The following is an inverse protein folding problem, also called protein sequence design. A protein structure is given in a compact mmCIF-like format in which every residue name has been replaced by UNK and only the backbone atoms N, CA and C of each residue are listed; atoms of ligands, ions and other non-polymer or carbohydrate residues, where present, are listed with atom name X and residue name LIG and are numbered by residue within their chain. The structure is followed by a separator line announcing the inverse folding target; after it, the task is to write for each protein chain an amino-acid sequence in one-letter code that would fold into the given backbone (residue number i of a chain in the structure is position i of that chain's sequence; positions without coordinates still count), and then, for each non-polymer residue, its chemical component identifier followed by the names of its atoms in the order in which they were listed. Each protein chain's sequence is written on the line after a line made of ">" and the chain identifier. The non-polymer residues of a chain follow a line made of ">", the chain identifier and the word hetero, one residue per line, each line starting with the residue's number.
data_IF_116554680765
#
_entry.id   IF_116554680765
#
_cell.length_a   1.000
_cell.length_b   1.000
_cell.length_c   1.000
_cell.angle_alpha   90.00
_cell.angle_beta   90.00
_cell.angle_gamma   90.00
#
_symmetry.space_group_name_H-M   'P 1'
#
loop_
_entity.id
_entity.type
_entity.pdbx_description
1 polymer ?
#
# COMPACT_ATOMS: atom_id res chain seq x y z
N UNK A 1 -16.50 -5.35 16.82
CA UNK A 1 -16.75 -6.15 15.53
C UNK A 1 -15.94 -5.79 14.91
N UNK A 2 -15.59 -7.26 14.19
CA UNK A 2 -14.00 -7.60 13.66
C UNK A 2 -14.62 -7.63 11.99
N UNK A 3 -14.01 -7.23 11.24
CA UNK A 3 -14.08 -7.36 9.51
C UNK A 3 -12.80 -7.73 8.67
N UNK A 4 -13.15 -8.65 7.86
CA UNK A 4 -12.66 -9.28 6.86
C UNK A 4 -12.75 -8.34 5.61
N UNK A 5 -11.74 -7.67 5.01
CA UNK A 5 -11.89 -6.78 3.93
C UNK A 5 -10.93 -7.28 2.55
N UNK A 6 -11.59 -7.29 1.04
CA UNK A 6 -10.63 -7.35 0.39
C UNK A 6 -10.76 -6.62 -0.68
N UNK A 7 -9.84 -5.53 -0.76
CA UNK A 7 -10.52 -4.60 -1.94
C UNK A 7 -9.58 -4.95 -3.07
N UNK A 8 -10.54 -4.86 -4.29
CA UNK A 8 -9.87 -5.30 -5.74
C UNK A 8 -9.92 -4.50 -6.07
N UNK A 9 -9.49 -3.46 -5.68
CA UNK A 9 -8.81 -2.06 -6.00
C UNK A 9 -8.65 -1.18 -5.36
N UNK A 10 -7.76 -0.35 -5.24
CA UNK A 10 -7.40 1.14 -4.60
C UNK A 10 -7.22 0.73 -3.18
N UNK A 11 -6.37 -0.31 -2.38
CA UNK A 11 -5.82 -0.70 -1.40
C UNK A 11 -5.86 0.39 -0.42
N UNK A 12 -5.09 1.58 -1.28
CA UNK A 12 -4.70 2.45 -0.20
C UNK A 12 -5.62 3.72 0.10
N UNK A 13 -6.79 3.75 -0.89
CA UNK A 13 -8.03 4.19 0.14
C UNK A 13 -8.68 3.84 1.37
N UNK A 14 -8.83 2.21 1.09
CA UNK A 14 -8.75 1.47 2.25
C UNK A 14 -8.39 1.47 3.49
N UNK A 15 -7.18 1.36 3.11
CA UNK A 15 -6.02 2.26 4.32
C UNK A 15 -6.51 3.57 5.18
N UNK A 16 -6.15 3.86 4.57
CA UNK A 16 -6.61 5.61 4.80
C UNK A 16 -8.28 6.08 5.40
N UNK A 17 -9.00 5.21 5.05
CA UNK A 17 -10.50 5.41 5.68
C UNK A 17 -10.53 4.45 7.27
N UNK A 18 -9.79 3.27 6.83
CA UNK A 18 -9.60 2.70 8.48
C UNK A 18 -8.73 3.19 9.11
N UNK A 19 -7.80 4.06 9.31
CA UNK A 19 -7.26 4.97 10.35
C UNK A 19 -8.23 6.24 10.60
N UNK A 20 -8.70 6.59 9.32
CA UNK A 20 -9.13 8.24 9.94
C UNK A 20 -10.85 7.56 10.57
N UNK A 21 -11.38 6.62 10.01
CA UNK A 21 -12.95 5.89 10.36
C UNK A 21 -12.95 5.33 11.77
N UNK A 22 -11.83 5.28 12.96
CA UNK A 22 -12.16 4.48 14.01
C UNK A 22 -12.07 3.00 13.76
N UNK A 23 -11.23 2.56 12.88
CA UNK A 23 -10.51 1.18 13.05
C UNK A 23 -8.90 1.15 13.27
N UNK A 24 -8.74 -0.42 13.89
CA UNK A 24 -7.67 -0.86 14.47
C UNK A 24 -7.23 -1.85 12.90
N UNK A 25 -6.50 -1.79 12.11
CA UNK A 25 -5.89 -2.73 11.13
C UNK A 25 -5.22 -3.66 12.38
N UNK A 26 -5.59 -4.69 12.19
CA UNK A 26 -5.03 -5.80 13.13
C UNK A 26 -4.22 -6.58 12.35
N UNK A 27 -4.30 -6.78 11.14
CA UNK A 27 -3.56 -7.62 10.02
C UNK A 27 -3.60 -7.39 8.81
N UNK A 28 -2.15 -7.14 8.03
CA UNK A 28 -2.67 -7.27 6.55
C UNK A 28 -1.88 -8.80 5.84
N UNK A 29 -2.98 -9.45 5.34
CA UNK A 29 -2.42 -10.38 4.54
C UNK A 29 -2.35 -10.54 2.99
N UNK A 30 -0.98 -10.90 2.71
CA UNK A 30 -0.90 -10.73 1.19
C UNK A 30 -1.15 -12.37 1.05
N UNK A 31 -2.23 -12.95 -0.30
CA UNK A 31 -1.88 -14.04 -0.99
C UNK A 31 -2.30 -14.17 -2.66
N UNK A 32 -1.66 -14.92 -2.60
CA UNK A 32 -1.74 -15.14 -3.99
C UNK A 32 -2.37 -16.19 -4.99
N UNK A 33 -3.00 -15.76 -5.65
CA UNK A 33 -4.26 -17.30 -6.26
C UNK A 33 -3.86 -17.12 -8.05
N UNK A 34 -4.25 -17.94 -8.50
CA UNK A 34 -4.12 -17.66 -10.10
C UNK A 34 -3.23 -16.64 -10.78
N UNK A 35 -1.71 -16.50 -9.73
CA UNK A 35 -1.18 -15.46 -10.03
C UNK A 35 -0.99 -13.99 -9.97
N UNK A 36 -2.35 -13.32 -9.39
CA UNK A 36 -2.72 -12.44 -9.10
C UNK A 36 -2.44 -12.71 -7.30
N UNK A 37 -2.00 -10.82 -7.36
CA UNK A 37 -1.21 -10.81 -5.47
C UNK A 37 -3.15 -9.85 -5.04
N UNK A 38 -3.29 -10.87 -3.95
CA UNK A 38 -4.82 -9.92 -3.14
C UNK A 38 -4.30 -9.55 -1.83
N UNK A 39 -4.93 -8.57 -1.09
CA UNK A 39 -4.59 -8.14 -0.05
C UNK A 39 -6.07 -8.25 0.98
N UNK A 40 -6.16 -9.04 1.83
CA UNK A 40 -7.23 -9.16 3.01
C UNK A 40 -7.09 -8.48 4.21
N UNK A 41 -7.55 -7.48 4.78
CA UNK A 41 -7.39 -7.08 6.14
C UNK A 41 -8.21 -7.51 6.93
N UNK A 42 -7.86 -7.45 8.17
CA UNK A 42 -8.00 -7.52 9.33
C UNK A 42 -8.10 -6.58 9.98
N UNK A 43 -9.12 -6.27 10.48
CA UNK A 43 -9.69 -4.91 11.14
C UNK A 43 -11.04 -4.88 12.26
N UNK A 44 -10.45 -4.10 13.19
CA UNK A 44 -11.61 -3.89 14.38
C UNK A 44 -11.66 -2.50 14.53
N UNK A 45 -13.20 -2.65 14.46
CA UNK A 45 -13.93 -1.47 14.73
C UNK A 45 -13.72 -1.06 15.94
N UNK A 46 -13.22 0.29 16.82
CA UNK A 46 -12.81 0.89 18.05
C UNK A 46 -13.01 1.78 18.44
N UNK A 47 -13.28 2.83 16.96
CA UNK A 47 -13.70 4.12 17.83
C UNK A 47 -12.44 5.10 17.69
N UNK A 48 -11.20 4.47 17.81
CA UNK A 48 -9.46 5.66 17.47
C UNK A 48 -9.62 6.18 16.09
N UNK A 49 -9.51 7.18 16.13
CA UNK A 49 -8.58 7.50 15.14
C UNK A 49 -7.51 7.25 14.64
N UNK A 50 -6.91 7.15 13.69
CA UNK A 50 -5.45 7.19 13.88
C UNK A 50 -4.62 7.73 12.38
N UNK A 51 -3.24 8.44 12.59
CA UNK A 51 -2.55 9.20 11.56
C UNK A 51 -1.81 7.80 11.14
N UNK A 52 -2.03 7.84 9.38
CA UNK A 52 -0.85 6.46 9.02
C UNK A 52 -0.45 7.39 8.33
N UNK A 53 0.67 7.27 8.18
CA UNK A 53 2.09 7.82 7.00
C UNK A 53 2.15 7.18 6.24
N UNK A 54 2.30 8.43 4.58
CA UNK A 54 1.44 7.93 3.53
C UNK A 54 2.39 7.11 2.88
N UNK A 55 3.43 5.97 3.38
CA UNK A 55 4.74 5.25 2.90
C UNK A 55 3.39 4.16 3.27
N UNK A 56 2.70 4.23 4.57
CA UNK A 56 1.86 3.10 5.13
C UNK A 56 0.95 2.91 3.97
N UNK A 57 0.11 3.95 4.12
CA UNK A 57 -0.91 4.30 3.05
C UNK A 57 -1.24 3.32 1.64
N UNK A 58 -0.02 3.75 1.51
CA UNK A 58 0.21 3.31 -0.36
C UNK A 58 0.91 2.23 -0.83
N UNK A 59 1.68 1.66 0.75
CA UNK A 59 2.72 0.00 0.66
C UNK A 59 2.34 -0.79 1.73
N UNK A 60 1.11 -0.69 2.57
CA UNK A 60 1.33 -1.11 4.05
C UNK A 60 2.29 -1.27 4.72
N UNK A 61 2.48 -0.95 5.93
CA UNK A 61 3.36 -1.22 6.94
C UNK A 61 4.48 -2.39 6.78
N UNK A 62 3.69 -3.28 7.00
CA UNK A 62 3.68 -4.83 7.16
C UNK A 62 4.56 -5.52 5.93
N UNK A 63 4.26 -4.32 4.78
CA UNK A 63 4.54 -5.05 3.07
C UNK A 63 5.79 -4.68 2.77
N UNK A 64 6.25 -3.36 3.36
CA UNK A 64 7.24 -2.73 2.87
C UNK A 64 8.89 -2.96 3.00
N UNK A 65 9.08 -3.49 4.11
CA UNK A 65 10.71 -3.91 4.45
C UNK A 65 10.47 -5.55 4.66
N UNK A 66 9.53 -6.31 4.16
CA UNK A 66 9.25 -7.51 4.47
C UNK A 66 9.65 -8.44 3.48
N UNK A 67 10.90 -8.95 3.54
CA UNK A 67 11.53 -9.98 2.54
C UNK A 67 11.00 -10.88 1.70
N UNK A 68 9.69 -11.60 2.09
CA UNK A 68 8.78 -11.99 1.45
C UNK A 68 9.11 -11.87 -0.28
N UNK A 69 8.46 -13.10 -0.76
CA UNK A 69 8.42 -12.87 -2.12
C UNK A 69 7.14 -12.18 -2.56
N UNK A 70 6.27 -12.99 -1.43
CA UNK A 70 4.91 -11.97 -2.21
C UNK A 70 4.94 -10.36 -1.47
N UNK A 71 5.61 -10.36 -0.27
CA UNK A 71 5.76 -8.68 -0.38
C UNK A 71 6.51 -7.68 -1.38
N UNK A 72 7.73 -9.01 -2.14
CA UNK A 72 8.21 -7.90 -3.52
C UNK A 72 7.42 -8.00 -4.31
N UNK A 73 6.47 -8.91 -4.60
CA UNK A 73 5.50 -9.05 -5.93
C UNK A 73 4.58 -7.70 -5.65
N UNK A 74 4.09 -7.69 -4.42
CA UNK A 74 3.54 -6.06 -4.09
C UNK A 74 4.01 -4.89 -4.04
N UNK A 75 5.12 -4.47 -3.24
CA UNK A 75 5.69 -3.65 -3.73
C UNK A 75 5.94 -3.48 -5.26
N UNK A 76 6.53 -4.47 -6.49
CA UNK A 76 6.52 -3.98 -7.60
C UNK A 76 5.34 -3.59 -8.20
N UNK A 77 4.10 -4.43 -8.05
CA UNK A 77 2.79 -4.04 -8.17
C UNK A 77 2.49 -2.48 -8.02
N UNK A 78 3.00 -1.94 -6.68
CA UNK A 78 2.48 -0.58 -6.32
C UNK A 78 3.73 0.45 -7.14
N UNK A 79 5.00 -0.11 -7.44
CA UNK A 79 6.11 0.56 -7.99
C UNK A 79 5.61 0.87 -9.70
N UNK A 80 4.78 -0.66 -10.14
CA UNK A 80 4.62 -0.04 -11.62
C UNK A 80 3.20 0.83 -11.43
N UNK A 81 2.23 1.16 -10.55
CA UNK A 81 1.22 2.21 -10.72
C UNK A 81 1.68 3.35 -10.32
N UNK A 82 3.18 3.45 -9.45
CA UNK A 82 3.64 5.19 -9.80
C UNK A 82 4.31 4.96 -10.67
N UNK A 83 4.97 4.39 -11.34
CA UNK A 83 5.85 4.63 -12.57
C UNK A 83 4.87 4.89 -14.01
N UNK A 84 3.52 4.15 -14.04
CA UNK A 84 2.10 4.36 -14.49
C UNK A 84 2.13 6.09 -14.41
N UNK A 85 1.52 6.09 -13.29
CA UNK A 85 1.12 7.75 -12.93
C UNK A 85 2.05 8.82 -13.00
N UNK A 86 3.14 8.55 -12.82
CA UNK A 86 4.62 9.37 -12.77
C UNK A 86 4.67 9.77 -14.64
N UNK A 87 4.47 8.70 -15.40
CA UNK A 87 4.89 8.85 -16.77
C UNK A 87 3.96 9.86 -17.55
N UNK A 88 2.29 9.11 -16.97
CA UNK A 88 1.03 10.18 -17.58
C UNK A 88 0.81 11.38 -16.70
N UNK A 89 1.79 11.95 -15.75
CA UNK A 89 1.74 13.19 -15.33
C UNK A 89 2.83 14.28 -15.69
N UNK A 90 3.79 13.34 -16.06
CA UNK A 90 5.32 13.58 -16.92
C UNK A 90 4.35 14.76 -18.26
N UNK A 91 3.99 13.93 -18.88
CA UNK A 91 3.19 13.65 -20.29
C UNK A 91 2.29 15.07 -20.35
N UNK A 92 1.37 15.00 -19.19
CA UNK A 92 0.55 16.30 -19.28
C UNK A 92 1.42 17.67 -18.21
N UNK A 93 2.89 17.71 -18.30
CA UNK A 93 3.54 18.60 -17.68
C UNK A 93 2.53 19.38 -16.12
N UNK A 94 2.24 17.74 -15.25
CA UNK A 94 1.86 17.79 -14.12
C UNK A 94 2.93 17.95 -13.19
N UNK A 95 2.65 17.83 -11.90
CA UNK A 95 3.36 17.88 -10.70
C UNK A 95 3.67 16.31 -10.33
N UNK A 96 5.16 15.50 -10.91
CA UNK A 96 5.00 14.10 -10.09
C UNK A 96 5.82 13.74 -9.38
N UNK A 97 5.97 14.58 -7.88
CA UNK A 97 6.92 14.79 -6.49
C UNK A 97 6.68 13.16 -6.21
N UNK A 98 5.21 13.08 -5.46
CA UNK A 98 4.63 11.90 -4.64
C UNK A 98 5.09 10.99 -5.29
N UNK A 99 5.22 10.60 -6.52
CA UNK A 99 5.55 9.42 -7.54
C UNK A 99 6.89 9.52 -7.45
N UNK A 100 7.64 10.21 -7.43
CA UNK A 100 8.99 10.30 -7.30
C UNK A 100 9.87 10.24 -5.92
N UNK A 101 9.39 10.62 -4.92
CA UNK A 101 9.47 10.21 -3.56
C UNK A 101 8.56 9.01 -3.37
N UNK A 102 8.09 8.54 -3.41
CA UNK A 102 7.22 6.78 -3.42
C UNK A 102 8.15 5.92 -4.04
N UNK A 103 8.77 6.10 -4.88
CA UNK A 103 9.66 5.16 -5.81
C UNK A 103 11.14 4.95 -5.02
N UNK A 104 11.33 6.53 -4.63
CA UNK A 104 13.04 6.53 -4.08
C UNK A 104 13.24 5.83 -2.57
N UNK A 105 12.05 5.70 -1.97
CA UNK A 105 11.64 4.58 -0.52
C UNK A 105 11.71 3.35 -0.47
N UNK A 106 11.20 2.95 -2.10
CA UNK A 106 11.37 1.69 -2.80
C UNK A 106 12.56 1.47 -3.10
N UNK A 107 13.36 2.20 -3.26
CA UNK A 107 14.87 1.61 -4.21
C UNK A 107 15.93 2.36 -3.12
N UNK A 108 15.43 2.60 -1.40
CA UNK A 108 16.45 2.55 -0.72
C UNK A 108 16.40 1.68 -0.02
N UNK A 109 15.25 0.39 0.10
CA UNK A 109 15.41 -0.45 0.54
C UNK A 109 15.82 -1.29 -0.07
N UNK A 110 16.07 -1.70 -1.29
CA UNK A 110 16.77 -2.36 -1.97
C UNK A 110 18.57 -2.21 -1.92
N UNK A 111 18.57 -1.13 -1.77
CA UNK A 111 20.18 -0.78 -1.46
C UNK A 111 20.96 -1.11 -0.13
N UNK A 112 20.06 -2.18 1.08
CA UNK A 112 20.26 -1.89 2.16
C UNK A 112 20.26 -3.16 2.77
N UNK A 113 20.08 -4.66 1.50
CA UNK A 113 19.93 -6.10 1.45
C UNK A 113 20.64 -6.43 0.51
#
# INVERSE_FOLDING_TARGET
>A
MRFLLQPMSKAEKLRDYLGKNGFSRDEEVLVEDEGRVFLIFCCTYDGKERTISEEDVYFGAEHLQNPSSLAQKHRELCCHRLRKAKAGKEQAGKDASFETRMLSIVNDIKTRG
#
